data_IF_844370161041
#
_entry.id   IF_844370161041
#
_cell.length_a   1.000
_cell.length_b   1.000
_cell.length_c   1.000
_cell.angle_alpha   90.00
_cell.angle_beta   90.00
_cell.angle_gamma   90.00
#
_symmetry.space_group_name_H-M   'P 1'
#
loop_
_entity.id
_entity.type
_entity.pdbx_description
1 polymer ?
#
# COMPACT_ATOMS: atom_id res chain seq x y z
N UNK A 1 0.86 6.03 -26.88
CA UNK A 1 -0.03 5.81 -25.33
C UNK A 1 0.33 6.93 -24.88
N UNK A 2 -0.60 8.27 -24.20
CA UNK A 2 -0.70 9.21 -23.80
C UNK A 2 -1.14 8.55 -22.03
N UNK A 3 -0.40 8.32 -20.83
CA UNK A 3 -1.62 8.45 -19.41
C UNK A 3 -1.27 9.68 -18.71
N UNK A 4 -2.20 10.03 -18.29
CA UNK A 4 -2.52 11.06 -17.09
C UNK A 4 -2.63 9.69 -15.61
N UNK A 5 -1.13 10.22 -14.85
CA UNK A 5 -0.81 9.70 -13.59
C UNK A 5 -1.25 11.16 -12.49
N UNK A 6 -2.41 11.03 -11.86
CA UNK A 6 -3.05 11.51 -10.96
C UNK A 6 -2.87 11.08 -9.55
N UNK A 7 -2.03 11.64 -8.66
CA UNK A 7 -1.48 10.71 -7.14
C UNK A 7 -1.66 12.15 -5.73
N UNK A 8 -1.63 11.90 -5.22
CA UNK A 8 -0.87 13.10 -3.85
C UNK A 8 0.51 13.12 -4.21
N UNK A 9 1.24 12.04 -3.80
CA UNK A 9 2.59 11.99 -4.09
C UNK A 9 2.78 11.71 -5.41
N UNK A 10 4.23 12.40 -6.05
CA UNK A 10 4.16 12.09 -7.12
C UNK A 10 5.61 10.71 -6.82
N UNK A 11 5.54 9.98 -7.45
CA UNK A 11 6.53 8.27 -6.89
C UNK A 11 7.78 8.49 -7.43
N UNK A 12 8.16 9.71 -8.22
CA UNK A 12 9.60 9.79 -8.26
C UNK A 12 10.33 10.43 -7.62
N UNK A 13 9.51 10.96 -6.67
CA UNK A 13 9.72 12.03 -5.47
C UNK A 13 9.99 10.82 -4.12
N UNK A 14 9.45 10.90 -3.95
CA UNK A 14 8.98 9.43 -2.87
C UNK A 14 9.08 8.17 -2.45
N UNK A 15 9.44 7.90 -1.47
CA UNK A 15 9.84 5.60 -1.07
C UNK A 15 8.78 5.44 0.05
N UNK A 16 7.47 5.42 0.06
CA UNK A 16 6.58 4.59 0.26
C UNK A 16 6.85 2.96 -0.42
N UNK A 17 6.53 2.38 0.60
CA UNK A 17 6.05 0.89 -0.58
C UNK A 17 4.79 1.06 -1.87
N UNK A 18 3.70 1.89 -2.07
CA UNK A 18 2.91 2.23 -2.65
C UNK A 18 3.86 2.97 -3.64
N UNK A 19 4.15 4.15 -3.30
CA UNK A 19 5.13 4.84 -4.41
C UNK A 19 6.24 4.09 -5.49
N UNK A 20 6.70 3.65 -4.73
CA UNK A 20 7.57 2.39 -5.23
C UNK A 20 7.38 1.80 -6.31
N UNK A 21 6.24 0.69 -5.63
CA UNK A 21 5.14 -0.17 -6.77
C UNK A 21 4.85 1.13 -8.15
N UNK A 22 4.27 2.28 -7.66
CA UNK A 22 4.04 3.01 -9.25
C UNK A 22 4.98 3.45 -9.93
N UNK A 23 6.24 3.47 -8.76
CA UNK A 23 7.67 4.11 -9.99
C UNK A 23 7.79 2.65 -10.82
N UNK A 24 8.10 1.64 -10.63
CA UNK A 24 8.11 0.47 -11.41
C UNK A 24 7.46 0.30 -12.14
N UNK A 25 5.82 0.56 -12.15
CA UNK A 25 4.96 0.53 -13.25
C UNK A 25 5.31 1.57 -14.24
N UNK A 26 5.31 3.02 -13.99
CA UNK A 26 5.50 4.01 -15.01
C UNK A 26 6.70 4.25 -15.19
N UNK A 27 7.89 3.55 -14.96
CA UNK A 27 9.46 3.67 -15.38
C UNK A 27 9.46 2.19 -16.06
N UNK A 28 8.40 1.63 -16.16
CA UNK A 28 8.38 0.51 -17.27
C UNK A 28 7.61 0.72 -18.32
N UNK A 29 6.30 1.82 -18.37
CA UNK A 29 5.98 2.55 -19.21
C UNK A 29 6.59 3.55 -19.87
N UNK A 30 7.60 4.41 -19.52
CA UNK A 30 8.22 4.89 -19.94
C UNK A 30 9.66 4.59 -21.07
N UNK A 31 9.95 3.38 -20.81
CA UNK A 31 10.72 2.30 -21.78
C UNK A 31 9.83 1.91 -22.83
N UNK A 32 8.62 1.77 -22.95
CA UNK A 32 7.60 1.22 -24.04
C UNK A 32 7.14 2.59 -24.45
N UNK A 33 7.88 3.40 -24.45
CA UNK A 33 7.51 5.03 -24.96
C UNK A 33 5.99 5.43 -24.80
N UNK A 34 5.78 5.05 -23.66
CA UNK A 34 4.37 5.85 -23.18
C UNK A 34 4.32 7.36 -22.66
N UNK A 35 4.00 8.19 -22.83
CA UNK A 35 4.05 9.21 -22.64
C UNK A 35 3.30 9.83 -21.22
N UNK A 36 3.95 10.35 -20.00
CA UNK A 36 3.43 9.77 -18.57
C UNK A 36 2.87 11.27 -18.50
N UNK A 37 2.00 11.76 -17.86
CA UNK A 37 1.82 12.98 -17.82
C UNK A 37 1.12 13.11 -15.90
N UNK A 38 2.25 13.83 -15.17
CA UNK A 38 1.99 13.65 -13.59
C UNK A 38 1.20 14.91 -13.32
N UNK A 39 0.32 14.83 -12.42
CA UNK A 39 -0.44 15.89 -11.55
C UNK A 39 -0.80 14.96 -9.82
N UNK A 40 0.17 16.10 -8.70
CA UNK A 40 0.39 15.87 -8.14
C UNK A 40 0.30 16.72 -7.07
N UNK A 41 0.04 17.06 -5.89
CA UNK A 41 0.01 17.95 -4.81
C UNK A 41 1.46 17.93 -4.58
N UNK A 42 1.86 16.91 -4.08
CA UNK A 42 3.95 16.66 -3.38
C UNK A 42 4.65 16.44 -4.14
N UNK A 43 5.82 16.90 -4.96
CA UNK A 43 5.88 18.09 -5.29
C UNK A 43 4.54 18.51 -6.44
N UNK A 44 4.48 19.84 -5.56
CA UNK A 44 3.10 20.49 -6.55
C UNK A 44 3.00 20.36 -7.87
N UNK A 45 2.65 20.04 -8.76
CA UNK A 45 2.77 19.91 -10.38
C UNK A 45 1.26 19.61 -10.97
N UNK A 46 1.16 20.37 -12.11
CA UNK A 46 -0.13 20.10 -13.05
C UNK A 46 0.10 20.07 -14.39
N UNK A 47 0.46 18.47 -15.12
CA UNK A 47 0.97 18.39 -16.26
C UNK A 47 -0.71 17.17 -16.71
N UNK A 48 -1.81 17.85 -16.68
CA UNK A 48 -2.90 16.81 -16.86
C UNK A 48 -3.58 17.57 -18.10
N UNK A 49 -3.41 16.51 -19.04
CA UNK A 49 -3.66 16.25 -20.77
C UNK A 49 -5.34 15.71 -20.85
N UNK A 50 -6.17 16.83 -21.35
CA UNK A 50 -7.81 16.07 -21.60
C UNK A 50 -7.37 15.32 -22.78
N UNK A 51 -6.47 15.16 -23.24
CA UNK A 51 -6.16 14.10 -24.62
C UNK A 51 -5.18 13.24 -24.27
N UNK A 52 -5.24 12.31 -23.27
CA UNK A 52 -4.35 11.20 -22.95
C UNK A 52 -5.50 10.34 -22.98
N UNK A 53 -5.03 9.18 -23.71
CA UNK A 53 -5.88 7.61 -23.74
C UNK A 53 -6.22 7.44 -22.50
N UNK A 54 -5.55 7.61 -21.32
CA UNK A 54 -6.12 7.24 -20.12
C UNK A 54 -6.00 7.84 -18.93
N UNK A 55 -6.76 7.74 -17.74
CA UNK A 55 -6.57 8.42 -16.39
C UNK A 55 -5.99 7.32 -15.62
N UNK A 56 -4.94 6.89 -14.82
CA UNK A 56 -5.02 6.54 -13.61
C UNK A 56 -4.49 7.41 -12.63
N UNK A 57 -5.79 7.30 -11.37
CA UNK A 57 -6.02 7.77 -10.09
C UNK A 57 -5.53 6.85 -8.99
N UNK A 58 -4.68 7.68 -8.19
CA UNK A 58 -3.90 6.35 -7.33
C UNK A 58 -3.94 7.44 -5.87
N UNK A 59 -4.32 6.93 -4.94
CA UNK A 59 -4.84 7.66 -3.61
C UNK A 59 -4.51 9.19 -4.01
N UNK A 60 -5.77 9.82 -4.16
CA UNK A 60 -5.80 11.13 -4.19
C UNK A 60 -6.26 12.01 -3.34
N UNK A 61 -6.61 11.03 -2.31
CA UNK A 61 -6.80 11.78 -1.07
C UNK A 61 -5.83 12.13 0.01
N UNK A 62 -5.66 12.58 0.81
CA UNK A 62 -4.72 12.85 2.18
C UNK A 62 -5.07 12.67 2.99
N UNK A 63 -4.27 12.38 4.55
CA UNK A 63 -4.35 12.75 5.84
C UNK A 63 -5.55 13.77 5.91
N UNK A 64 -6.28 13.93 6.99
CA UNK A 64 -6.95 14.76 7.16
C UNK A 64 -6.20 16.28 7.85
N UNK A 65 -4.84 15.80 8.17
CA UNK A 65 -3.82 17.04 8.89
C UNK A 65 -3.15 17.84 8.13
N UNK A 66 -2.72 17.50 6.67
CA UNK A 66 -2.54 18.12 5.62
C UNK A 66 -3.63 19.26 4.75
N UNK A 67 -2.37 20.44 4.71
CA UNK A 67 -3.76 21.60 4.30
C UNK A 67 -3.65 21.51 2.57
N UNK A 68 -3.08 20.68 2.24
CA UNK A 68 -2.88 20.56 0.59
C UNK A 68 -3.51 19.59 0.19
N UNK A 69 -4.82 19.63 -0.72
CA UNK A 69 -5.45 18.68 -1.54
C UNK A 69 -6.12 19.16 -2.93
N UNK A 70 -6.23 18.04 -3.84
CA UNK A 70 -7.15 18.59 -4.87
C UNK A 70 -8.57 18.79 -4.90
N UNK A 71 -8.37 19.70 -5.47
CA UNK A 71 -9.74 20.37 -5.70
C UNK A 71 -10.74 19.72 -6.17
N UNK A 72 -12.09 19.20 -5.37
CA UNK A 72 -13.09 18.46 -5.69
C UNK A 72 -13.90 18.73 -6.67
N UNK A 73 -14.14 20.14 -7.64
CA UNK A 73 -14.49 19.61 -8.54
C UNK A 73 -13.21 19.25 -9.91
N UNK A 74 -11.96 19.24 -9.86
CA UNK A 74 -11.01 18.42 -10.54
C UNK A 74 -11.44 16.88 -10.41
N UNK A 75 -11.38 16.30 -9.08
CA UNK A 75 -11.96 14.99 -9.07
C UNK A 75 -12.81 14.69 -9.52
N UNK A 76 -14.15 15.31 -9.42
CA UNK A 76 -15.47 14.99 -9.64
C UNK A 76 -15.59 15.05 -11.26
N UNK A 77 -14.65 16.08 -12.17
CA UNK A 77 -14.69 16.33 -12.97
C UNK A 77 -14.01 15.28 -14.54
N UNK A 78 -13.06 14.12 -13.43
CA UNK A 78 -12.42 13.25 -13.76
C UNK A 78 -12.91 12.05 -13.72
N UNK A 79 -13.75 11.91 -12.40
CA UNK A 79 -14.76 10.36 -12.10
C UNK A 79 -15.87 10.38 -13.14
N UNK A 80 -16.28 11.50 -13.57
CA UNK A 80 -18.03 11.81 -14.31
C UNK A 80 -17.50 11.73 -15.86
N UNK A 81 -16.55 11.85 -16.14
CA UNK A 81 -15.96 12.74 -17.95
C UNK A 81 -14.92 11.82 -18.48
N UNK A 82 -13.94 11.64 -17.38
CA UNK A 82 -12.75 10.86 -18.46
C UNK A 82 -12.82 9.08 -17.97
N UNK A 83 -12.01 8.72 -19.31
CA UNK A 83 -11.77 7.54 -19.22
C UNK A 83 -10.53 6.70 -18.07
N UNK A 84 -10.69 6.59 -17.20
CA UNK A 84 -9.64 6.42 -16.00
C UNK A 84 -9.79 4.85 -15.44
N UNK A 85 -8.40 4.50 -15.06
CA UNK A 85 -8.88 3.12 -13.78
C UNK A 85 -8.39 4.04 -12.36
N UNK A 86 -9.10 3.11 -11.20
CA UNK A 86 -8.85 3.20 -10.38
C UNK A 86 -7.87 2.63 -9.71
N UNK A 87 -6.47 3.06 -9.47
CA UNK A 87 -5.29 2.55 -8.56
C UNK A 87 -5.35 2.34 -7.70
N UNK A 88 -5.93 1.23 -6.52
CA UNK A 88 -6.30 1.10 -5.02
C UNK A 88 -5.03 0.67 -4.47
N UNK A 89 -4.26 1.76 -3.90
CA UNK A 89 -2.86 1.35 -3.47
C UNK A 89 -2.72 1.57 -1.99
N UNK A 90 -3.77 2.29 -0.96
CA UNK A 90 -3.78 1.84 0.16
C UNK A 90 -5.22 2.23 0.65
N UNK A 91 -5.71 2.29 1.57
CA UNK A 91 -7.19 2.98 2.33
C UNK A 91 -7.41 4.02 1.88
N UNK A 92 -6.27 4.73 1.40
CA UNK A 92 -6.45 6.64 2.02
C UNK A 92 -7.86 7.37 1.00
N UNK A 93 -8.24 6.44 0.07
CA UNK A 93 -9.23 6.79 -1.00
C UNK A 93 -10.46 6.61 -0.53
N UNK A 94 -10.45 5.44 0.53
CA UNK A 94 -11.77 5.21 0.78
C UNK A 94 -11.74 5.59 2.80
N UNK A 95 -10.84 5.66 3.32
CA UNK A 95 -10.90 5.86 4.94
C UNK A 95 -9.69 7.20 4.79
N UNK A 96 -10.58 8.25 5.96
CA UNK A 96 -10.01 9.58 6.47
C UNK A 96 -8.54 8.87 7.35
N UNK A 97 -8.93 7.78 7.82
CA UNK A 97 -7.42 7.49 8.48
C UNK A 97 -6.47 6.40 7.74
N UNK A 98 -6.45 5.88 6.64
CA UNK A 98 -5.98 5.52 6.09
C UNK A 98 -5.34 3.98 6.33
N UNK A 99 -6.26 3.51 7.80
CA UNK A 99 -6.35 1.75 8.19
C UNK A 99 -7.55 1.21 8.18
N UNK A 100 -8.46 1.61 7.94
CA UNK A 100 -9.79 0.90 7.80
C UNK A 100 -10.01 0.38 9.21
N UNK A 101 -10.18 1.50 10.61
CA UNK A 101 -10.36 1.00 11.74
C UNK A 101 -11.66 0.01 11.73
N UNK A 102 -12.68 0.42 11.11
CA UNK A 102 -14.00 0.17 11.43
C UNK A 102 -14.41 -1.59 10.69
N UNK A 103 -13.10 -1.88 10.17
CA UNK A 103 -13.03 -2.79 9.09
C UNK A 103 -13.62 -3.16 7.92
N UNK A 104 -14.03 -1.76 7.71
CA UNK A 104 -15.28 -1.35 6.38
C UNK A 104 -16.57 -1.91 6.77
N UNK A 105 -17.03 -2.16 7.89
CA UNK A 105 -18.02 -2.32 7.92
C UNK A 105 -19.25 -0.90 8.02
N UNK A 106 -20.06 -0.85 7.48
CA UNK A 106 -21.01 0.16 6.93
C UNK A 106 -21.68 0.90 8.28
N UNK A 107 -21.97 -0.08 8.95
CA UNK A 107 -22.85 0.39 10.37
C UNK A 107 -22.09 -0.13 11.39
N UNK A 108 -20.69 0.21 11.56
CA UNK A 108 -20.13 0.65 12.46
C UNK A 108 -19.63 1.73 12.67
N UNK A 109 -19.60 2.75 14.09
CA UNK A 109 -19.07 3.57 13.86
C UNK A 109 -17.46 3.59 14.15
N UNK A 110 -17.04 4.40 13.99
CA UNK A 110 -15.89 4.39 13.23
C UNK A 110 -15.13 5.06 14.86
N UNK A 111 -14.48 3.98 15.28
CA UNK A 111 -13.84 4.34 17.06
C UNK A 111 -12.82 4.64 16.68
N UNK A 112 -12.17 5.02 16.35
CA UNK A 112 -10.27 5.80 16.15
C UNK A 112 -9.34 5.83 17.29
N UNK A 113 -9.94 6.09 18.60
CA UNK A 113 -9.38 5.95 19.50
C UNK A 113 -8.71 4.79 20.09
N UNK A 114 -9.77 3.54 19.95
CA UNK A 114 -9.63 2.73 20.57
C UNK A 114 -9.04 1.59 19.97
N UNK A 115 -8.33 1.94 18.45
CA UNK A 115 -7.54 1.03 17.60
C UNK A 115 -6.20 1.21 17.69
N UNK A 116 -6.14 2.65 17.46
CA UNK A 116 -4.79 2.54 17.73
C UNK A 116 -3.93 3.96 18.43
N UNK A 117 -4.62 4.17 19.43
CA UNK A 117 -4.21 5.18 20.54
C UNK A 117 -3.54 5.96 20.10
N UNK A 118 -3.63 6.75 18.84
CA UNK A 118 -3.42 8.33 18.44
C UNK A 118 -3.76 9.03 19.50
N UNK A 119 -2.46 9.53 19.55
CA UNK A 119 -2.62 11.28 20.57
C UNK A 119 -3.36 12.03 19.75
N UNK A 120 -4.16 12.01 18.57
CA UNK A 120 -4.96 13.25 17.96
C UNK A 120 -6.36 13.31 19.47
N UNK A 121 -6.38 14.33 19.85
CA UNK A 121 -7.50 14.48 20.82
C UNK A 121 -9.29 14.83 19.70
N UNK A 122 -8.70 14.51 18.58
CA UNK A 122 -9.83 15.03 17.60
C UNK A 122 -11.19 14.20 17.88
N UNK A 123 -11.58 14.30 18.67
CA UNK A 123 -13.25 13.90 19.03
C UNK A 123 -13.75 14.05 17.77
N UNK A 124 -14.07 13.10 16.89
CA UNK A 124 -14.78 13.39 15.64
C UNK A 124 -16.28 13.29 15.95
N UNK A 125 -16.86 13.91 16.13
CA UNK A 125 -18.49 13.87 16.10
C UNK A 125 -19.22 13.55 15.06
N UNK A 126 -18.44 13.75 14.03
CA UNK A 126 -19.16 13.07 12.55
C UNK A 126 -18.08 12.53 11.55
N UNK A 127 -18.62 11.54 11.13
CA UNK A 127 -17.73 10.94 10.00
C UNK A 127 -17.23 11.96 8.59
N UNK A 128 -16.14 12.04 8.56
CA UNK A 128 -15.25 12.69 7.93
C UNK A 128 -16.07 12.77 6.13
N UNK A 129 -15.76 13.88 5.44
CA UNK A 129 -16.07 13.82 4.27
C UNK A 129 -15.32 13.29 3.39
N UNK A 130 -13.90 12.49 3.89
CA UNK A 130 -13.11 11.84 3.23
C UNK A 130 -13.55 10.31 3.50
N UNK A 131 -14.27 10.05 3.95
CA UNK A 131 -14.99 8.49 4.74
C UNK A 131 -15.88 8.02 3.32
N UNK A 132 -16.03 7.06 3.09
CA UNK A 132 -16.86 6.04 1.69
C UNK A 132 -18.13 6.01 2.20
N UNK A 133 -18.60 6.20 3.57
CA UNK A 133 -19.96 6.16 4.24
C UNK A 133 -20.00 7.49 4.21
N UNK A 134 -19.68 8.19 3.89
CA UNK A 134 -20.34 9.72 3.96
C UNK A 134 -19.51 10.58 2.58
N UNK A 135 -19.23 10.10 1.34
CA UNK A 135 -19.02 10.89 0.20
C UNK A 135 -19.16 9.76 -0.70
N UNK A 136 -20.40 10.11 -1.54
CA UNK A 136 -21.01 9.56 -2.84
C UNK A 136 -19.59 9.91 -4.10
N UNK A 137 -18.59 10.60 -4.06
CA UNK A 137 -17.54 10.61 -4.97
C UNK A 137 -16.44 9.73 -4.74
N UNK A 138 -16.45 9.03 -3.45
CA UNK A 138 -15.50 7.84 -3.39
C UNK A 138 -16.13 6.71 -3.87
N UNK A 139 -17.52 6.58 -3.69
CA UNK A 139 -17.98 5.01 -4.23
C UNK A 139 -18.33 5.58 -5.74
N UNK A 140 -18.26 6.40 -6.41
CA UNK A 140 -18.58 6.55 -7.98
C UNK A 140 -16.69 6.21 -8.25
N UNK A 141 -15.39 6.80 -7.73
CA UNK A 141 -14.72 6.82 -8.15
C UNK A 141 -14.35 4.61 -8.36
N UNK A 142 -14.99 4.50 -7.26
CA UNK A 142 -15.09 2.80 -7.81
C UNK A 142 -16.01 2.52 -8.85
N UNK A 143 -17.17 2.95 -8.94
CA UNK A 143 -17.97 2.45 -9.78
C UNK A 143 -18.28 3.00 -10.91
N UNK A 144 -17.10 4.10 -11.11
CA UNK A 144 -17.29 4.52 -12.85
C UNK A 144 -15.95 4.52 -13.41
N UNK A 145 -14.96 3.82 -12.92
CA UNK A 145 -13.69 3.75 -13.30
C UNK A 145 -13.57 2.18 -14.25
N UNK A 146 -12.99 2.53 -15.58
CA UNK A 146 -13.26 1.10 -16.61
C UNK A 146 -12.49 -0.25 -15.72
N UNK A 147 -11.63 -0.19 -14.91
CA UNK A 147 -11.37 -1.18 -13.99
C UNK A 147 -10.57 -0.75 -12.55
N UNK A 148 -10.66 -1.36 -11.57
CA UNK A 148 -9.87 -1.24 -10.35
C UNK A 148 -8.71 -2.11 -9.99
N UNK A 149 -7.75 -1.08 -9.38
CA UNK A 149 -6.61 -2.34 -9.22
C UNK A 149 -6.53 -1.91 -7.59
N UNK A 150 -6.21 -3.50 -7.64
CA UNK A 150 -5.63 -3.70 -6.72
C UNK A 150 -4.57 -4.59 -5.90
N UNK A 151 -3.85 -4.55 -4.76
CA UNK A 151 -2.57 -5.07 -4.27
C UNK A 151 -2.31 -6.38 -3.90
N UNK A 152 -3.90 -7.04 -3.81
CA UNK A 152 -3.53 -8.60 -3.36
C UNK A 152 -5.17 -8.79 -3.18
N UNK A 153 -5.66 -10.31 -2.78
CA UNK A 153 -6.59 -10.39 -2.76
C UNK A 153 -7.57 -10.31 -2.04
N UNK A 154 -6.76 -10.37 -0.53
CA UNK A 154 -7.29 -9.68 0.68
C UNK A 154 -8.12 -8.04 0.49
N UNK A 155 -6.70 -7.39 -0.44
CA UNK A 155 -7.18 -5.74 -0.44
C UNK A 155 -8.49 -5.64 -1.14
N UNK A 156 -8.54 -6.44 -2.27
CA UNK A 156 -10.13 -6.70 -3.19
C UNK A 156 -11.03 -6.84 -2.36
N UNK A 157 -10.86 -7.60 -1.91
CA UNK A 157 -12.20 -8.31 -0.89
C UNK A 157 -12.44 -7.85 0.16
N UNK A 158 -11.80 -6.67 0.65
CA UNK A 158 -11.95 -5.95 1.97
C UNK A 158 -12.39 -4.18 1.38
N UNK A 159 -12.04 -3.80 -0.13
CA UNK A 159 -13.36 -2.75 -0.70
C UNK A 159 -14.50 -3.27 -0.96
N UNK A 160 -14.22 -4.88 -1.71
CA UNK A 160 -15.52 -5.06 -2.07
C UNK A 160 -16.55 -5.29 -1.15
N UNK A 161 -16.56 -5.79 -0.07
CA UNK A 161 -16.81 -5.81 1.91
C UNK A 161 -17.77 -4.03 1.27
N UNK A 162 -16.92 -3.28 1.26
CA UNK A 162 -17.62 -1.84 1.64
C UNK A 162 -17.88 -1.32 0.44
N UNK A 163 -17.53 -1.14 -0.39
CA UNK A 163 -18.22 -0.56 -1.60
C UNK A 163 -18.70 -1.85 -2.93
N UNK A 164 -19.86 -1.86 -2.95
CA UNK A 164 -20.65 -2.83 -4.48
C UNK A 164 -19.74 -2.78 -5.88
N UNK A 165 -19.04 -3.28 -6.10
CA UNK A 165 -17.79 -3.43 -7.24
C UNK A 165 -17.72 -4.43 -7.75
N UNK A 166 -18.61 -6.18 -7.29
CA UNK A 166 -18.50 -7.56 -7.85
C UNK A 166 -18.61 -7.31 -9.09
N UNK A 167 -19.40 -6.77 -9.54
CA UNK A 167 -19.60 -6.66 -11.32
C UNK A 167 -18.69 -5.83 -12.19
N UNK A 168 -17.52 -4.89 -11.29
CA UNK A 168 -17.12 -4.63 -12.32
C UNK A 168 -15.31 -5.15 -12.92
N UNK A 169 -15.06 -4.68 -13.76
CA UNK A 169 -13.29 -5.12 -14.16
C UNK A 169 -12.85 -4.79 -12.66
N UNK A 170 -11.58 -6.04 -12.68
CA UNK A 170 -10.66 -5.50 -11.20
C UNK A 170 -9.35 -6.51 -12.23
N UNK A 171 -8.25 -5.68 -11.63
CA UNK A 171 -6.72 -6.42 -11.55
C UNK A 171 -6.21 -6.83 -10.08
N UNK A 172 -5.85 -7.97 -9.83
CA UNK A 172 -4.79 -7.92 -8.74
C UNK A 172 -3.60 -7.83 -9.10
N UNK A 173 -2.95 -6.63 -9.00
CA UNK A 173 -1.16 -6.81 -9.03
C UNK A 173 -0.67 -7.30 -8.45
N UNK A 174 0.62 -8.46 -8.95
CA UNK A 174 0.90 -9.46 -8.01
C UNK A 174 2.26 -8.32 -7.87
N UNK A 175 3.37 -8.68 -6.43
CA UNK A 175 4.21 -8.02 -5.70
C UNK A 175 5.06 -7.21 -6.83
N UNK A 176 5.29 -6.41 -7.18
CA UNK A 176 6.49 -5.75 -7.68
C UNK A 176 7.79 -5.79 -7.45
N UNK A 177 8.65 -6.97 -6.58
CA UNK A 177 9.98 -6.54 -6.03
C UNK A 177 10.87 -6.74 -6.91
N UNK A 178 12.15 -6.01 -6.79
CA UNK A 178 13.00 -6.44 -7.47
C UNK A 178 14.04 -8.03 -6.90
N UNK A 179 13.84 -8.99 -7.83
CA UNK A 179 13.97 -10.46 -7.79
C UNK A 179 15.87 -10.92 -7.77
N UNK A 180 16.15 -9.70 -8.42
CA UNK A 180 18.03 -9.33 -8.51
C UNK A 180 18.39 -8.72 -7.13
N UNK A 181 17.16 -7.99 -6.44
CA UNK A 181 17.98 -7.56 -5.55
C UNK A 181 17.81 -8.30 -3.95
N UNK A 182 16.50 -8.84 -4.32
CA UNK A 182 15.84 -9.60 -3.10
C UNK A 182 15.75 -11.25 -3.42
N UNK A 183 16.98 -11.96 -3.35
CA UNK A 183 17.33 -13.42 -2.84
C UNK A 183 17.69 -13.79 -1.84
N UNK A 184 17.53 -14.97 -1.67
CA UNK A 184 18.57 -15.97 -0.68
C UNK A 184 20.08 -16.21 -1.36
N UNK A 185 20.89 -15.54 -0.21
CA UNK A 185 22.39 -15.54 -0.48
C UNK A 185 23.08 -17.08 -0.19
N UNK A 186 22.02 -17.51 0.88
CA UNK A 186 22.68 -19.34 1.61
C UNK A 186 23.23 -18.53 2.28
N UNK A 187 23.26 -17.65 3.01
CA UNK A 187 24.64 -17.15 4.15
C UNK A 187 24.29 -17.67 5.38
N UNK A 188 24.98 -17.56 6.23
CA UNK A 188 24.53 -17.89 7.99
C UNK A 188 23.80 -16.47 8.66
N UNK A 189 23.00 -16.79 9.15
CA UNK A 189 21.51 -16.02 9.86
C UNK A 189 22.12 -15.89 11.61
N UNK A 190 22.62 -14.61 11.30
CA UNK A 190 23.25 -14.57 12.99
C UNK A 190 21.42 -13.61 13.89
N UNK A 191 20.87 -12.84 12.74
CA UNK A 191 19.61 -12.50 13.40
C UNK A 191 18.42 -13.49 13.48
N UNK A 192 17.84 -13.56 15.15
CA UNK A 192 17.13 -14.67 14.81
C UNK A 192 15.79 -14.58 14.60
N UNK A 193 14.95 -12.97 14.79
CA UNK A 193 14.13 -12.14 14.83
C UNK A 193 14.23 -10.63 13.90
N UNK A 194 13.90 -10.80 13.10
CA UNK A 194 13.32 -9.04 12.43
C UNK A 194 12.43 -8.64 11.94
N UNK A 195 11.91 -7.34 12.14
CA UNK A 195 10.95 -6.52 11.63
C UNK A 195 11.61 -5.27 10.64
N UNK A 196 10.49 -5.34 9.90
CA UNK A 196 11.00 -3.67 9.06
C UNK A 196 9.58 -2.85 8.96
N UNK A 197 10.06 -1.36 8.42
CA UNK A 197 8.37 -0.98 8.37
C UNK A 197 8.71 0.43 9.27
N UNK A 198 7.55 1.38 9.35
CA UNK A 198 7.51 2.14 10.48
C UNK A 198 6.80 1.21 11.81
N UNK A 199 7.62 1.68 12.74
CA UNK A 199 7.23 1.00 14.01
C UNK A 199 5.68 1.83 14.87
N UNK A 200 4.45 1.07 14.34
CA UNK A 200 3.66 1.35 15.35
C UNK A 200 2.80 0.61 15.49
N UNK A 201 1.62 1.42 16.37
CA UNK A 201 0.58 0.12 16.72
C UNK A 201 -0.20 -0.63 15.01
N UNK A 202 -0.59 0.10 14.48
CA UNK A 202 -1.22 -0.04 12.91
C UNK A 202 -0.35 -1.26 12.52
N UNK A 203 0.69 -1.23 12.32
CA UNK A 203 2.21 -1.99 11.91
C UNK A 203 2.14 -3.30 13.18
N UNK A 204 1.72 -3.28 14.10
CA UNK A 204 1.53 -4.65 15.32
C UNK A 204 2.22 -4.36 16.50
N UNK A 205 2.54 -3.36 17.01
CA UNK A 205 3.71 -2.99 18.12
C UNK A 205 2.83 -3.75 18.89
N UNK A 206 1.76 -4.08 19.12
CA UNK A 206 0.89 -4.09 20.52
C UNK A 206 0.73 -6.34 20.53
N UNK A 207 0.85 -6.58 18.96
CA UNK A 207 0.75 -8.42 18.99
C UNK A 207 2.42 -8.64 18.96
N UNK A 208 2.95 -7.67 18.52
CA UNK A 208 4.86 -7.78 19.03
C UNK A 208 4.90 -7.71 20.58
N UNK A 209 4.29 -7.49 21.60
CA UNK A 209 4.80 -7.60 22.61
C UNK A 209 4.13 -8.93 23.46
N UNK A 210 3.18 -9.17 22.79
CA UNK A 210 2.32 -10.37 23.13
C UNK A 210 2.72 -11.86 22.94
N UNK A 211 3.91 -11.84 21.51
CA UNK A 211 4.53 -12.67 20.87
C UNK A 211 5.76 -12.86 21.68
N UNK A 212 6.67 -11.66 22.26
CA UNK A 212 7.65 -12.06 23.00
C UNK A 212 7.31 -11.82 24.33
N UNK A 213 6.24 -11.84 25.10
CA UNK A 213 6.29 -12.01 26.62
C UNK A 213 6.39 -12.81 26.93
N UNK A 214 7.32 -13.02 28.37
CA UNK A 214 7.92 -14.20 28.93
C UNK A 214 8.77 -14.83 28.12
N UNK A 215 9.63 -14.34 27.24
CA UNK A 215 10.49 -14.80 26.53
C UNK A 215 12.19 -14.05 26.38
N UNK A 216 13.09 -14.52 26.53
CA UNK A 216 14.50 -13.66 26.14
C UNK A 216 14.97 -13.85 25.08
N UNK A 217 13.77 -13.58 24.07
CA UNK A 217 14.07 -13.49 22.57
C UNK A 217 14.39 -11.63 22.55
N UNK A 218 15.14 -12.00 21.21
CA UNK A 218 15.68 -10.66 20.67
C UNK A 218 14.72 -10.31 19.72
N UNK A 219 14.31 -8.88 19.12
CA UNK A 219 13.99 -8.64 17.99
C UNK A 219 14.64 -7.50 17.14
N UNK A 220 15.48 -7.63 16.01
CA UNK A 220 15.73 -6.09 15.47
C UNK A 220 14.94 -5.47 14.49
N UNK A 221 14.41 -4.01 14.90
CA UNK A 221 13.54 -3.32 14.23
C UNK A 221 14.08 -2.35 13.35
N UNK A 222 13.86 -2.31 12.02
CA UNK A 222 13.98 -1.44 11.34
C UNK A 222 13.34 -0.44 10.74
N UNK A 223 13.68 0.73 11.15
CA UNK A 223 12.55 1.71 10.16
C UNK A 223 12.06 2.73 11.40
N UNK A 224 11.47 3.64 11.33
CA UNK A 224 11.18 5.18 12.54
C UNK A 224 10.07 4.71 13.48
N UNK A 225 10.38 4.51 14.65
CA UNK A 225 9.77 4.62 16.02
C UNK A 225 8.27 5.54 15.91
N UNK A 226 7.58 5.34 15.38
CA UNK A 226 6.67 6.38 15.49
C UNK A 226 5.81 6.00 16.82
N UNK A 227 5.77 4.68 17.25
CA UNK A 227 5.12 4.06 19.00
C UNK A 227 5.81 4.85 19.66
N UNK A 228 7.00 5.20 19.92
CA UNK A 228 7.61 6.57 20.76
C UNK A 228 7.92 5.97 22.33
N UNK A 229 7.89 4.84 22.35
CA UNK A 229 8.47 4.08 23.61
C UNK A 229 9.35 2.96 22.68
N UNK A 230 10.15 2.40 23.74
CA UNK A 230 10.97 1.31 23.63
C UNK A 230 10.57 -0.05 23.97
N UNK A 231 10.77 -1.38 23.48
CA UNK A 231 10.30 -2.19 23.89
C UNK A 231 11.75 -3.08 24.62
N UNK A 232 11.35 -3.42 25.71
CA UNK A 232 12.79 -3.73 26.12
C UNK A 232 13.09 -5.46 25.36
N UNK A 233 12.49 -6.29 24.58
CA UNK A 233 13.31 -7.26 23.45
C UNK A 233 13.62 -6.60 22.02
N UNK A 234 13.52 -5.35 22.05
CA UNK A 234 14.03 -4.57 20.54
C UNK A 234 15.53 -4.51 20.80
N UNK A 235 15.96 -4.12 19.64
CA UNK A 235 17.25 -3.36 19.25
C UNK A 235 16.53 -2.62 18.15
N UNK A 236 16.99 -1.54 17.82
CA UNK A 236 16.82 -0.57 16.94
C UNK A 236 17.64 0.16 16.33
N UNK A 237 17.65 0.02 14.81
CA UNK A 237 18.85 0.54 13.90
C UNK A 237 18.44 1.62 13.48
N UNK A 238 17.18 2.21 13.60
CA UNK A 238 16.68 3.24 12.75
C UNK A 238 16.43 2.84 11.39
N UNK A 239 16.86 3.63 10.48
CA UNK A 239 16.37 4.38 9.14
C UNK A 239 17.53 3.32 8.72
N UNK A 240 17.29 2.04 7.29
CA UNK A 240 18.17 1.43 6.32
C UNK A 240 18.44 2.00 5.21
N UNK A 241 18.66 2.13 4.16
CA UNK A 241 18.60 2.42 3.50
C UNK A 241 18.05 1.50 2.24
N UNK A 242 17.16 1.43 1.47
CA UNK A 242 16.24 0.24 0.86
C UNK A 242 17.46 -0.55 -0.22
N UNK A 243 18.85 -0.56 -0.30
CA UNK A 243 19.51 -1.05 -1.15
C UNK A 243 20.39 -2.11 -0.26
N UNK A 244 19.99 -1.84 1.58
CA UNK A 244 21.53 -2.69 2.35
C UNK A 244 20.07 -3.03 3.20
N UNK A 245 18.68 -3.20 2.57
CA UNK A 245 17.69 -4.32 3.13
C UNK A 245 18.10 -5.47 3.23
N UNK A 246 18.49 -6.10 1.73
CA UNK A 246 18.78 -7.42 1.28
C UNK A 246 19.67 -8.14 2.47
N UNK A 247 20.60 -7.52 2.64
CA UNK A 247 21.89 -7.34 4.09
C UNK A 247 21.08 -7.88 5.01
N UNK A 248 19.90 -7.46 5.63
CA UNK A 248 19.52 -7.77 7.00
C UNK A 248 18.66 -8.55 6.83
N UNK A 249 17.92 -8.96 5.30
CA UNK A 249 17.08 -9.62 5.65
C UNK A 249 17.77 -11.50 5.21
N UNK A 250 18.77 -11.33 4.55
CA UNK A 250 19.85 -12.74 4.67
C UNK A 250 20.24 -12.81 5.65
N UNK A 251 21.05 -11.87 6.75
CA UNK A 251 21.02 -12.48 8.21
C UNK A 251 20.07 -12.89 9.50
N UNK A 252 18.49 -12.75 8.99
CA UNK A 252 17.58 -13.32 9.41
C UNK A 252 16.88 -14.38 9.51
N UNK A 253 16.62 -15.41 10.53
CA UNK A 253 16.21 -16.55 10.71
C UNK A 253 14.57 -16.13 10.21
N UNK A 254 13.84 -15.39 11.01
CA UNK A 254 12.14 -14.89 11.11
C UNK A 254 12.25 -13.70 10.28
N UNK A 255 11.13 -13.55 9.78
CA UNK A 255 10.54 -12.41 9.54
C UNK A 255 9.27 -12.24 10.48
N UNK A 256 9.12 -11.53 11.15
CA UNK A 256 7.78 -10.72 11.83
C UNK A 256 7.52 -10.03 11.59
N UNK A 257 5.76 -10.09 11.18
CA UNK A 257 5.06 -8.89 10.88
C UNK A 257 3.14 -9.00 11.11
N UNK A 258 2.99 -8.87 12.26
CA UNK A 258 1.40 -8.45 13.08
C UNK A 258 0.74 -7.94 12.58
N UNK A 259 0.74 -7.14 11.94
CA UNK A 259 0.07 -5.73 11.19
C UNK A 259 -1.67 -5.86 12.36
N UNK A 260 -2.04 -4.84 12.79
CA UNK A 260 -4.13 -4.65 13.30
C UNK A 260 -4.54 -4.31 12.23
N UNK A 261 -4.36 -3.48 11.01
CA UNK A 261 -4.69 -3.24 10.24
C UNK A 261 -5.10 -4.41 8.71
N UNK A 262 -5.42 -4.14 7.92
CA UNK A 262 -5.68 -5.26 6.64
C UNK A 262 -4.85 -4.68 5.81
N UNK A 263 -3.18 -4.80 5.87
CA UNK A 263 -2.17 -4.35 5.20
C UNK A 263 -2.19 -4.85 3.58
N UNK A 264 -2.73 -3.77 2.34
CA UNK A 264 -2.75 -4.12 1.02
C UNK A 264 -1.86 -5.08 0.61
N UNK A 265 -0.91 -5.03 1.07
CA UNK A 265 -0.11 -5.78 0.43
C UNK A 265 1.32 -6.29 1.44
N UNK A 266 1.94 -5.09 1.75
CA UNK A 266 2.95 -5.60 2.78
C UNK A 266 4.24 -6.04 1.82
N UNK A 267 4.77 -5.03 0.69
CA UNK A 267 5.78 -5.23 -0.01
C UNK A 267 7.42 -6.21 0.59
N UNK A 268 7.41 -5.45 2.00
CA UNK A 268 8.80 -5.55 3.07
C UNK A 268 8.31 -6.94 3.12
N UNK A 269 7.37 -7.52 3.11
CA UNK A 269 7.15 -9.15 3.60
C UNK A 269 7.64 -9.81 2.26
N UNK A 270 7.30 -9.67 1.01
CA UNK A 270 7.71 -10.45 0.50
C UNK A 270 9.16 -10.56 -0.13
N UNK A 271 9.41 -9.28 0.46
CA UNK A 271 11.54 -8.78 0.26
C UNK A 271 12.02 -9.49 1.34
N UNK A 272 11.59 -10.12 2.77
CA UNK A 272 12.01 -11.16 3.42
C UNK A 272 12.20 -12.70 3.46
N UNK A 273 10.83 -12.65 2.20
CA UNK A 273 10.52 -14.00 1.79
C UNK A 273 11.57 -14.43 0.67
N UNK A 274 12.18 -13.62 -0.09
CA UNK A 274 12.88 -13.96 -1.22
C UNK A 274 14.41 -13.82 -0.82
N UNK A 275 14.80 -13.44 0.30
CA UNK A 275 15.59 -13.45 1.09
C UNK A 275 15.74 -14.74 2.20
N UNK A 276 14.93 -15.43 1.91
CA UNK A 276 14.88 -17.32 2.66
C UNK A 276 14.64 -16.49 4.39
N UNK A 277 13.69 -15.79 4.49
CA UNK A 277 13.27 -15.49 5.88
C UNK A 277 12.24 -16.57 6.27
N UNK A 278 11.69 -17.01 7.09
CA UNK A 278 10.68 -17.84 7.55
C UNK A 278 9.74 -16.79 8.22
N UNK A 279 8.76 -17.12 7.23
CA UNK A 279 7.67 -16.05 7.87
C UNK A 279 6.36 -16.40 8.89
N UNK A 280 6.47 -15.27 10.08
CA UNK A 280 5.81 -15.33 11.21
C UNK A 280 4.89 -13.79 11.03
N UNK A 281 3.47 -14.00 10.42
CA UNK A 281 2.39 -13.24 9.99
C UNK A 281 1.14 -13.62 10.26
N UNK A 282 0.31 -12.82 9.99
CA UNK A 282 -1.10 -12.83 10.56
C UNK A 282 -2.09 -12.27 9.08
N UNK A 283 -3.44 -13.20 9.02
CA UNK A 283 -4.48 -12.82 8.10
C UNK A 283 -4.68 -11.44 7.36
N UNK A 284 -4.04 -10.11 8.54
CA UNK A 284 -4.09 -9.00 7.73
C UNK A 284 -2.90 -8.24 7.23
N UNK A 285 -1.70 -9.22 6.68
CA UNK A 285 -1.31 -9.34 5.49
C UNK A 285 -1.14 -9.69 4.68
N UNK A 286 -1.52 -8.49 2.94
CA UNK A 286 -2.14 -8.92 1.62
C UNK A 286 -1.14 -10.20 0.97
N UNK A 287 0.35 -9.86 1.00
CA UNK A 287 0.53 -10.77 0.18
C UNK A 287 0.90 -12.00 0.57
N UNK A 288 0.43 -12.69 1.63
CA UNK A 288 -0.06 -13.89 2.27
C UNK A 288 -1.03 -14.64 1.75
N UNK A 289 -1.91 -13.44 1.15
CA UNK A 289 -3.33 -13.93 0.46
C UNK A 289 -3.73 -14.27 -1.02
N UNK A 290 -2.30 -13.80 -1.55
CA UNK A 290 -2.52 -14.95 -2.86
C UNK A 290 -2.45 -16.44 -2.86
N UNK A 291 -2.59 -17.12 -3.96
CA UNK A 291 -2.16 -18.82 -3.67
C UNK A 291 -1.07 -19.29 -4.18
N UNK A 292 -0.36 -18.20 -4.14
CA UNK A 292 1.10 -18.80 -4.75
C UNK A 292 1.84 -18.40 -3.65
N UNK A 293 3.05 -19.21 -3.65
CA UNK A 293 4.31 -18.83 -2.78
C UNK A 293 5.64 -17.83 -3.21
N UNK A 294 4.91 -17.14 -2.37
CA UNK A 294 5.84 -15.25 -2.34
C UNK A 294 7.30 -15.44 -2.41
N UNK A 295 7.89 -16.74 -2.06
CA UNK A 295 8.99 -16.53 -1.70
C UNK A 295 9.97 -17.20 -3.24
N UNK A 296 9.19 -17.61 -4.46
CA UNK A 296 9.62 -17.68 -5.72
C UNK A 296 9.32 -16.83 -6.54
N UNK A 297 10.43 -16.64 -6.95
CA UNK A 297 10.92 -15.42 -7.69
C UNK A 297 10.08 -15.71 -9.36
N UNK A 298 10.07 -17.09 -9.89
CA UNK A 298 8.95 -17.44 -10.95
C UNK A 298 7.63 -16.69 -10.92
N UNK A 299 6.95 -16.50 -9.57
CA UNK A 299 5.75 -16.21 -9.39
C UNK A 299 5.24 -14.82 -9.41
N UNK A 300 6.82 -14.18 -9.37
CA UNK A 300 6.74 -12.75 -9.37
C UNK A 300 7.20 -11.61 -10.44
N UNK A 301 7.85 -12.62 -11.11
CA UNK A 301 8.46 -12.03 -12.54
C UNK A 301 7.04 -11.84 -13.78
N UNK A 302 7.60 -10.81 -14.10
CA UNK A 302 6.52 -10.33 -15.58
C UNK A 302 5.08 -9.33 -14.67
N UNK A 303 4.92 -9.64 -13.24
CA UNK A 303 4.28 -8.65 -12.65
C UNK A 303 3.89 -7.29 -13.46
N UNK A 304 5.05 -6.60 -13.74
CA UNK A 304 5.20 -4.98 -14.81
C UNK A 304 4.03 -5.08 -15.96
N UNK A 305 4.73 -6.56 -16.58
CA UNK A 305 4.51 -6.34 -18.21
C UNK A 305 2.66 -7.04 -17.83
N UNK A 306 2.42 -7.44 -17.54
CA UNK A 306 0.71 -8.44 -17.11
C UNK A 306 -0.10 -7.01 -16.56
N UNK A 307 0.72 -6.10 -15.67
CA UNK A 307 -0.12 -4.82 -15.15
C UNK A 307 -0.48 -3.95 -16.85
N UNK A 308 0.63 -3.81 -17.81
CA UNK A 308 0.70 -3.25 -18.46
C UNK A 308 -0.15 -3.68 -19.82
N UNK A 309 -0.19 -5.18 -19.96
CA UNK A 309 -0.91 -5.63 -21.02
C UNK A 309 -2.06 -5.78 -20.74
N UNK A 310 -3.10 -5.75 -19.33
CA UNK A 310 -3.93 -5.87 -19.09
C UNK A 310 -4.60 -4.12 -19.16
N UNK A 311 -3.62 -3.28 -18.58
CA UNK A 311 -4.24 -1.39 -18.89
C UNK A 311 -4.41 -1.71 -20.55
N UNK A 312 -3.65 -2.06 -21.52
CA UNK A 312 -3.38 -1.92 -22.94
C UNK A 312 -4.69 -2.44 -23.85
N UNK A 313 -5.51 -3.37 -23.01
CA UNK A 313 -7.02 -4.29 -23.64
C UNK A 313 -7.86 -3.64 -22.94
N UNK A 314 -7.81 -2.73 -21.95
CA UNK A 314 -9.26 -1.35 -21.77
C UNK A 314 -8.82 -0.36 -22.28
N UNK A 315 -8.08 -0.35 -23.43
CA UNK A 315 -7.65 1.02 -24.39
C UNK A 315 -8.40 0.79 -25.42
N UNK A 316 -8.55 -0.77 -25.91
CA UNK A 316 -8.03 -1.01 -27.14
C UNK A 316 -9.72 -0.93 -27.44
N UNK A 317 -10.81 -1.67 -26.38
CA UNK A 317 -12.10 -1.68 -26.74
C UNK A 317 -13.01 -0.32 -26.53
#
# INVERSE_FOLDING_TARGET
MKINYVAYLDPFHFNGGGEMIMNDLLTYAKTCGYEINITSIKPSQNNYKKDADLTILCDVFNEPTLKDKFEWAFLKNIVEKDRYVHFDNSYVDTCDLAYLPCNGNKKERCEYKSVFNLKSNIQRKTISTKCFQSNNLIEKMYKNSLSNIFLSPLHYKRIASMIEIDHKPFFILRPTVDTEKFYDKNQEKDIEYIFAGAISEAKGVENLKKYFEGTNKKLVMIGKNIYGKELPFAEYTGFIPYDEMPNYFNRAKNFIYLPRWPEPQGRVVVEAALCGCNLITNENVGAISFDFDISKKENLTGAVEEFWEYINSLIKV
#
